data_IF_417794285620
#
_entry.id   IF_417794285620
#
_cell.length_a   1.000
_cell.length_b   1.000
_cell.length_c   1.000
_cell.angle_alpha   90.00
_cell.angle_beta   90.00
_cell.angle_gamma   90.00
#
_symmetry.space_group_name_H-M   'P 1'
#
loop_
_entity.id
_entity.type
_entity.pdbx_description
1 polymer ?
#
# COMPACT_ATOMS: atom_id res chain seq x y z
N UNK A 1 13.19 19.64 -6.42
CA UNK A 1 11.46 18.67 -5.73
C UNK A 1 12.12 18.25 -4.73
N UNK A 2 11.16 18.86 -3.50
CA UNK A 2 11.37 17.75 -2.15
C UNK A 2 11.54 16.16 -2.60
N UNK A 3 12.12 15.57 -2.21
CA UNK A 3 11.90 14.04 -1.80
C UNK A 3 11.03 13.60 -0.36
N UNK A 4 10.29 13.12 -0.67
CA UNK A 4 9.31 12.07 0.07
C UNK A 4 10.09 11.46 0.56
N UNK A 5 10.27 11.01 2.21
CA UNK A 5 11.41 11.17 2.87
C UNK A 5 10.77 9.60 3.45
N UNK A 6 11.46 8.71 3.77
CA UNK A 6 10.86 7.31 4.29
C UNK A 6 9.62 7.68 5.20
N UNK A 7 10.03 8.57 6.08
CA UNK A 7 9.18 8.52 7.49
C UNK A 7 8.03 9.98 6.52
N UNK A 8 7.95 10.46 5.78
CA UNK A 8 6.63 10.71 5.24
C UNK A 8 6.17 9.80 4.62
N UNK A 9 6.52 8.43 4.04
CA UNK A 9 5.67 7.59 3.48
C UNK A 9 5.59 6.65 4.54
N UNK A 10 5.97 5.97 6.02
CA UNK A 10 5.74 5.73 6.98
C UNK A 10 4.37 6.66 7.55
N UNK A 11 4.55 7.86 8.02
CA UNK A 11 3.17 8.56 8.73
C UNK A 11 2.32 7.98 7.81
N UNK A 12 2.42 9.03 6.32
CA UNK A 12 0.89 8.57 5.40
C UNK A 12 0.16 7.39 5.61
N UNK A 13 1.12 6.13 5.34
CA UNK A 13 0.26 4.39 5.75
C UNK A 13 0.18 4.36 7.21
N UNK A 14 0.70 4.84 8.11
CA UNK A 14 0.48 4.73 9.79
C UNK A 14 -1.01 5.49 9.65
N UNK A 15 -1.03 7.03 8.77
CA UNK A 15 -2.36 7.65 9.09
C UNK A 15 -3.54 7.31 8.11
N UNK A 16 -3.49 6.76 7.28
CA UNK A 16 -4.45 5.96 6.58
C UNK A 16 -4.67 4.34 7.44
N UNK A 17 -4.38 3.75 8.12
CA UNK A 17 -4.66 2.98 8.75
C UNK A 17 -5.33 3.47 10.55
N UNK A 18 -4.55 4.43 10.99
CA UNK A 18 -4.88 5.37 12.45
C UNK A 18 -6.39 6.02 12.22
N UNK A 19 -6.50 6.54 10.58
CA UNK A 19 -7.98 7.23 10.30
C UNK A 19 -9.29 6.48 10.97
N UNK A 20 -9.16 5.05 10.75
CA UNK A 20 -10.70 4.13 11.34
C UNK A 20 -10.36 4.02 12.83
N UNK A 21 -9.37 4.89 13.61
CA UNK A 21 -9.45 4.86 15.03
C UNK A 21 -9.67 6.10 15.56
N UNK A 22 -9.85 7.22 14.80
CA UNK A 22 -10.22 8.53 15.32
C UNK A 22 -11.74 8.83 14.89
N UNK A 23 -12.59 9.69 16.06
CA UNK A 23 -13.62 10.04 16.13
C UNK A 23 -13.37 11.32 14.70
N UNK A 24 -14.40 11.28 13.96
CA UNK A 24 -14.57 12.13 12.24
C UNK A 24 -14.06 13.81 12.73
N UNK A 25 -14.34 13.76 14.32
CA UNK A 25 -14.46 15.48 14.24
C UNK A 25 -13.07 16.38 14.77
N UNK A 26 -11.81 14.92 14.39
CA UNK A 26 -10.64 15.76 14.90
C UNK A 26 -9.67 16.21 13.35
N UNK A 27 -10.31 15.15 12.38
CA UNK A 27 -9.03 15.50 11.21
C UNK A 27 -9.84 16.27 10.28
N UNK A 28 -9.42 18.14 10.39
CA UNK A 28 -9.43 18.90 9.45
C UNK A 28 -8.10 18.31 8.39
N UNK A 29 -7.89 17.51 8.31
CA UNK A 29 -6.85 17.13 7.43
C UNK A 29 -7.16 17.49 6.12
N UNK A 30 -6.45 18.16 5.38
CA UNK A 30 -6.79 18.36 3.93
C UNK A 30 -7.16 17.08 3.07
N UNK A 31 -7.93 17.36 2.52
CA UNK A 31 -8.60 15.87 1.94
C UNK A 31 -7.43 15.35 1.11
N UNK A 32 -6.68 14.12 1.79
CA UNK A 32 -5.70 13.01 1.34
C UNK A 32 -5.73 12.84 -0.44
N UNK A 33 -5.29 13.49 -0.88
CA UNK A 33 -5.27 13.35 -2.67
C UNK A 33 -4.48 12.34 -2.86
N UNK A 34 -5.98 11.20 -2.67
CA UNK A 34 -5.37 9.99 -3.30
C UNK A 34 -6.07 9.83 -4.78
N UNK A 35 -5.55 9.69 -5.83
CA UNK A 35 -4.20 9.04 -5.67
C UNK A 35 -3.20 10.26 -5.75
N UNK A 36 -1.36 10.13 -5.09
CA UNK A 36 -0.68 10.61 -5.06
C UNK A 36 -0.46 11.33 -6.19
N UNK A 37 -0.61 12.70 -6.49
CA UNK A 37 -0.25 13.68 -7.90
C UNK A 37 0.97 12.95 -8.74
N UNK A 38 1.51 11.71 -8.77
CA UNK A 38 2.55 11.45 -9.22
C UNK A 38 2.15 10.35 -10.68
N UNK A 39 3.17 11.56 -12.10
CA UNK A 39 2.89 11.28 -13.10
C UNK A 39 3.55 9.98 -13.78
N UNK A 40 3.19 9.80 -15.14
CA UNK A 40 3.95 9.03 -15.55
C UNK A 40 3.96 7.07 -15.93
N UNK A 41 4.77 6.23 -15.70
CA UNK A 41 4.49 4.89 -15.60
C UNK A 41 5.89 4.63 -13.96
N UNK A 42 5.05 3.72 -13.49
CA UNK A 42 5.38 3.86 -11.99
C UNK A 42 5.65 2.32 -11.42
N UNK A 43 6.82 2.36 -10.64
CA UNK A 43 7.34 1.33 -10.68
C UNK A 43 8.84 1.17 -10.46
N UNK A 44 9.54 2.17 -11.38
CA UNK A 44 11.01 1.97 -11.53
C UNK A 44 11.41 3.05 -10.92
N UNK A 45 11.22 3.51 -9.76
CA UNK A 45 12.38 4.78 -8.69
C UNK A 45 13.14 4.47 -8.04
N UNK A 46 13.72 5.76 -7.59
CA UNK A 46 14.70 5.35 -6.28
C UNK A 46 14.50 4.46 -5.32
N UNK A 47 14.89 3.17 -4.54
CA UNK A 47 14.52 2.72 -3.38
C UNK A 47 13.60 1.09 -3.73
N UNK A 48 13.43 1.13 -5.42
CA UNK A 48 12.29 0.24 -5.62
C UNK A 48 12.73 -0.75 -5.77
N UNK A 49 14.16 -1.40 -6.14
CA UNK A 49 14.87 -2.66 -6.57
C UNK A 49 16.63 -2.75 -5.35
N UNK A 50 16.96 -1.35 -5.54
CA UNK A 50 18.16 -1.64 -5.11
C UNK A 50 18.92 -2.32 -3.91
N UNK A 51 18.20 -2.62 -2.92
CA UNK A 51 17.87 -3.13 -1.34
C UNK A 51 18.02 -5.01 -1.43
N UNK A 52 17.52 -4.91 -2.75
CA UNK A 52 16.55 -6.41 -3.16
C UNK A 52 18.19 -7.14 -4.12
N UNK A 53 18.49 -5.76 -4.69
CA UNK A 53 19.90 -6.39 -5.46
C UNK A 53 21.05 -6.30 -5.12
N UNK A 54 21.18 -5.59 -4.00
CA UNK A 54 22.71 -5.50 -3.10
C UNK A 54 22.23 -7.19 -2.39
N UNK A 55 21.22 -7.25 -1.99
CA UNK A 55 20.92 -8.45 -0.88
C UNK A 55 21.02 -9.47 -2.05
N UNK A 56 20.59 -10.16 -2.96
CA UNK A 56 20.10 -10.78 -3.98
C UNK A 56 21.30 -11.39 -5.05
N UNK A 57 22.00 -10.10 -5.35
CA UNK A 57 23.40 -10.21 -6.31
C UNK A 57 24.27 -9.81 -5.80
N UNK A 58 24.47 -9.10 -5.32
CA UNK A 58 25.67 -8.66 -4.21
C UNK A 58 25.98 -9.37 -3.23
N UNK A 59 25.49 -10.20 -2.34
CA UNK A 59 25.16 -10.81 -1.43
C UNK A 59 25.60 -9.75 0.03
N UNK A 60 25.00 -8.78 -0.05
CA UNK A 60 25.30 -7.63 0.69
C UNK A 60 24.68 -8.51 2.13
N UNK A 61 25.01 -8.65 3.37
CA UNK A 61 24.01 -9.06 4.54
C UNK A 61 24.30 -7.79 5.35
N UNK A 62 22.88 -7.67 6.11
CA UNK A 62 22.41 -6.57 6.82
C UNK A 62 22.53 -7.28 8.42
N UNK A 63 23.10 -6.81 9.57
CA UNK A 63 23.49 -7.20 10.84
C UNK A 63 22.31 -6.78 11.49
N UNK A 64 21.30 -7.97 11.50
CA UNK A 64 19.91 -7.78 11.93
C UNK A 64 20.21 -8.20 13.77
N UNK A 65 21.16 -8.54 13.76
CA UNK A 65 21.49 -8.55 15.39
C UNK A 65 21.86 -7.29 16.39
N UNK A 66 21.88 -6.33 15.44
CA UNK A 66 22.38 -5.10 15.81
C UNK A 66 21.50 -4.64 15.96
N UNK A 67 20.05 -4.62 14.86
CA UNK A 67 19.20 -3.57 15.18
C UNK A 67 18.24 -3.80 16.28
N UNK A 68 18.21 -2.74 17.05
CA UNK A 68 17.01 -2.18 17.80
C UNK A 68 15.10 -2.35 17.74
N UNK A 69 14.50 -3.54 18.23
CA UNK A 69 13.15 -3.33 18.49
C UNK A 69 13.08 -1.69 19.31
N UNK A 70 12.42 -0.92 18.00
CA UNK A 70 11.91 0.29 18.49
C UNK A 70 9.97 0.34 18.30
N UNK A 71 9.41 -0.33 17.74
CA UNK A 71 7.60 -0.85 17.44
C UNK A 71 7.34 -2.41 17.48
N UNK A 72 6.09 -2.68 17.70
CA UNK A 72 5.61 -4.17 18.17
C UNK A 72 4.37 -3.81 17.36
N UNK A 73 4.07 -4.87 16.43
CA UNK A 73 2.73 -5.07 16.07
C UNK A 73 2.12 -6.42 16.19
N UNK A 74 0.81 -6.40 16.22
CA UNK A 74 0.23 -7.60 16.05
C UNK A 74 0.18 -8.59 14.90
N UNK A 75 0.09 -7.68 13.37
CA UNK A 75 0.15 -8.13 11.93
C UNK A 75 1.34 -7.45 11.43
N UNK A 76 2.49 -7.79 10.52
CA UNK A 76 3.35 -6.89 10.00
C UNK A 76 3.03 -7.79 8.44
N UNK A 77 2.18 -6.92 7.58
CA UNK A 77 2.73 -7.33 5.89
C UNK A 77 3.63 -6.79 5.45
N UNK A 78 4.25 -7.81 4.56
CA UNK A 78 5.26 -7.37 3.61
C UNK A 78 4.53 -7.54 1.96
N UNK A 79 4.48 -6.27 1.20
CA UNK A 79 3.37 -5.80 -0.03
C UNK A 79 2.51 -5.23 0.70
N UNK A 80 2.18 -4.07 -0.18
CA UNK A 80 1.08 -3.62 -0.22
C UNK A 80 0.26 -3.53 -1.74
N UNK A 81 0.51 -4.62 -2.27
CA UNK A 81 -0.93 -5.06 -3.35
C UNK A 81 -2.00 -5.80 -2.51
N UNK A 82 -3.08 -6.23 -3.81
CA UNK A 82 -4.37 -6.56 -3.24
C UNK A 82 -4.34 -7.52 -2.38
N UNK A 83 -3.26 -8.72 -2.39
CA UNK A 83 -3.28 -10.10 -1.55
C UNK A 83 -3.07 -9.11 0.12
N UNK A 84 -2.03 -8.43 0.24
CA UNK A 84 -1.54 -7.86 1.59
C UNK A 84 -2.77 -6.72 2.18
N UNK A 85 -2.91 -6.26 1.14
CA UNK A 85 -4.47 -5.11 1.80
C UNK A 85 -5.62 -6.07 2.51
N UNK A 86 -5.79 -6.69 1.58
CA UNK A 86 -6.63 -8.03 1.94
C UNK A 86 -6.60 -8.99 3.14
N UNK A 87 -5.16 -9.35 3.24
CA UNK A 87 -4.98 -10.21 4.09
C UNK A 87 -4.64 -9.11 5.70
N UNK A 88 -4.43 -7.95 5.67
CA UNK A 88 -4.57 -6.81 6.70
C UNK A 88 -5.80 -6.63 7.12
N UNK A 89 -6.94 -6.14 6.24
CA UNK A 89 -8.43 -6.49 6.36
C UNK A 89 -9.00 -7.36 7.13
N UNK A 90 -8.67 -8.56 6.43
CA UNK A 90 -9.39 -10.00 6.99
C UNK A 90 -8.43 -9.80 8.55
N UNK A 91 -7.38 -9.47 8.67
CA UNK A 91 -7.20 -9.72 10.41
C UNK A 91 -7.54 -8.42 11.11
N UNK A 92 -7.63 -7.26 10.95
CA UNK A 92 -8.75 -6.30 11.12
C UNK A 92 -10.01 -6.87 11.72
N UNK A 93 -10.90 -7.50 10.81
CA UNK A 93 -12.37 -8.37 11.21
C UNK A 93 -12.13 -9.06 12.05
N UNK A 94 -10.81 -9.97 12.18
CA UNK A 94 -10.91 -11.16 13.38
C UNK A 94 -10.33 -10.34 14.46
N UNK A 95 -9.17 -9.66 14.41
CA UNK A 95 -8.75 -9.71 15.74
C UNK A 95 -9.03 -8.00 16.66
N UNK A 96 -10.16 -7.45 15.78
CA UNK A 96 -10.86 -5.98 16.15
C UNK A 96 -10.09 -4.71 15.72
N UNK A 97 -10.57 -3.73 15.85
CA UNK A 97 -10.27 -2.38 15.75
C UNK A 97 -9.34 -1.76 16.36
N UNK A 98 -8.74 -2.50 17.40
CA UNK A 98 -6.99 -1.91 18.33
C UNK A 98 -6.31 -2.78 18.14
N UNK A 99 -6.31 -4.03 16.79
CA UNK A 99 -5.08 -4.75 16.47
C UNK A 99 -4.18 -3.73 15.46
N UNK A 100 -2.68 -3.79 16.01
CA UNK A 100 -1.59 -2.77 15.27
C UNK A 100 -1.23 -3.34 14.31
N UNK A 101 -1.51 -3.04 12.64
CA UNK A 101 -1.18 -3.59 11.82
C UNK A 101 -0.22 -2.66 11.38
N UNK A 102 0.79 -3.09 10.86
CA UNK A 102 1.97 -2.50 9.36
C UNK A 102 1.91 -3.07 8.36
N UNK A 103 1.83 -2.74 7.25
CA UNK A 103 1.90 -2.74 5.77
C UNK A 103 3.34 -2.18 5.54
N UNK A 104 4.04 -2.90 5.17
CA UNK A 104 5.46 -2.09 3.98
C UNK A 104 5.51 -2.12 2.78
N UNK A 105 5.67 -1.89 2.17
CA UNK A 105 6.07 -1.98 0.43
C UNK A 105 7.71 -0.98 0.79
N UNK A 106 8.27 -1.23 -0.95
CA UNK A 106 9.06 -0.74 -1.18
C UNK A 106 9.31 0.05 -2.23
N UNK A 107 7.66 0.46 -2.80
CA UNK A 107 7.08 1.36 -3.87
C UNK A 107 6.78 2.47 -2.92
N UNK A 108 6.47 3.31 -3.57
CA UNK A 108 6.20 4.65 -3.10
C UNK A 108 4.78 5.07 -3.21
N UNK A 109 3.35 3.92 -3.93
CA UNK A 109 2.38 3.96 -3.12
C UNK A 109 2.00 2.31 -3.09
N UNK A 110 0.88 2.41 -2.65
CA UNK A 110 0.49 0.97 -2.52
C UNK A 110 -0.78 0.33 -3.95
N UNK A 111 -1.04 -0.86 -3.85
CA UNK A 111 -1.83 -1.64 -4.84
C UNK A 111 -1.36 -2.51 -6.10
N UNK A 112 0.18 -2.42 -5.48
CA UNK A 112 1.19 -4.12 -6.56
C UNK A 112 0.99 -3.57 -8.11
N UNK A 113 0.49 -4.66 -8.44
CA UNK A 113 -0.12 -4.90 -9.74
C UNK A 113 -1.29 -3.82 -10.21
N UNK A 114 -2.09 -3.91 -9.04
CA UNK A 114 -3.37 -2.77 -9.59
C UNK A 114 -2.97 -1.43 -9.45
N UNK A 115 -1.82 -0.94 -9.05
CA UNK A 115 -1.53 0.63 -9.25
C UNK A 115 -1.89 1.03 -10.81
N UNK A 116 -2.69 2.15 -10.70
CA UNK A 116 -2.81 2.52 -11.82
C UNK A 116 -1.88 3.85 -12.52
N UNK A 117 -1.46 3.55 -13.94
CA UNK A 117 -0.61 5.46 -13.81
C UNK A 117 -1.11 6.10 -14.90
N UNK A 118 -1.47 7.27 -13.83
CA UNK A 118 -1.52 8.42 -14.65
C UNK A 118 -0.69 9.51 -15.46
N UNK A 119 -0.94 9.96 -15.91
CA UNK A 119 -0.58 11.29 -17.37
C UNK A 119 -1.56 12.29 -17.28
N UNK A 120 -0.66 13.35 -17.58
CA UNK A 120 -1.59 14.78 -17.64
C UNK A 120 -0.64 15.10 -18.99
N UNK A 121 -2.04 15.14 -19.70
CA UNK A 121 -1.53 15.61 -21.09
C UNK A 121 -2.44 16.47 -21.66
N UNK A 122 -2.01 17.66 -21.83
CA UNK A 122 -2.60 19.31 -22.10
C UNK A 122 -3.70 20.12 -21.03
N UNK A 123 -3.11 19.32 -19.49
CA UNK A 123 -3.92 19.78 -18.62
C UNK A 123 -5.03 18.90 -18.48
N UNK A 124 -5.41 17.70 -18.85
CA UNK A 124 -5.93 16.47 -18.79
C UNK A 124 -6.06 15.36 -17.79
N UNK A 125 -5.84 15.46 -17.26
CA UNK A 125 -5.60 13.65 -16.67
C UNK A 125 -5.97 12.69 -17.40
N UNK A 126 -5.30 11.49 -17.69
CA UNK A 126 -5.00 10.61 -18.47
C UNK A 126 -4.97 9.51 -17.63
N UNK A 127 -6.03 8.32 -17.35
CA UNK A 127 -5.45 7.35 -16.81
C UNK A 127 -4.72 6.17 -17.67
N UNK A 128 -3.78 4.86 -17.12
CA UNK A 128 -3.33 4.02 -17.83
C UNK A 128 -3.81 3.04 -16.76
N UNK A 129 -3.90 1.76 -17.13
CA UNK A 129 -3.43 0.31 -16.67
C UNK A 129 -2.29 0.49 -15.95
N UNK A 130 -2.31 -0.49 -14.89
CA UNK A 130 -0.78 -0.65 -14.03
C UNK A 130 -0.61 -2.50 -14.87
N UNK A 131 -0.65 -3.25 -13.64
CA UNK A 131 -0.14 -4.61 -14.43
C UNK A 131 -1.73 -5.55 -14.57
N UNK A 132 -2.92 -4.75 -14.17
CA UNK A 132 -4.01 -5.50 -13.69
C UNK A 132 -4.93 -4.15 -14.71
N UNK A 133 -5.07 -4.82 -15.80
CA UNK A 133 -6.30 -4.77 -16.64
C UNK A 133 -8.20 -4.73 -16.46
N UNK A 134 -8.20 -5.90 -15.98
CA UNK A 134 -9.55 -6.40 -15.46
C UNK A 134 -9.61 -7.10 -14.60
N UNK A 135 -11.24 -7.09 -13.90
CA UNK A 135 -11.33 -8.25 -13.07
C UNK A 135 -12.15 -9.37 -14.29
N UNK A 136 -12.33 -10.90 -13.61
CA UNK A 136 -12.95 -11.43 -14.33
C UNK A 136 -14.48 -11.60 -13.41
N UNK A 137 -15.56 -12.03 -13.88
CA UNK A 137 -16.89 -12.39 -13.48
C UNK A 137 -16.90 -12.86 -12.05
N UNK A 138 -16.80 -12.04 -11.04
CA UNK A 138 -17.00 -12.79 -9.91
C UNK A 138 -17.52 -13.90 -9.74
N UNK A 139 -18.42 -14.15 -9.97
CA UNK A 139 -19.70 -15.15 -10.37
C UNK A 139 -19.83 -16.20 -10.57
N UNK A 140 -18.62 -16.83 -11.11
CA UNK A 140 -17.80 -18.33 -11.68
C UNK A 140 -16.55 -18.41 -11.17
N UNK A 141 -15.77 -17.75 -11.30
CA UNK A 141 -14.22 -17.94 -10.82
C UNK A 141 -14.04 -17.44 -9.39
N UNK A 142 -14.61 -16.68 -8.83
CA UNK A 142 -14.04 -16.31 -7.70
C UNK A 142 -14.65 -16.56 -6.61
N UNK A 143 -13.52 -17.36 -5.28
CA UNK A 143 -14.04 -17.78 -4.23
C UNK A 143 -15.36 -16.95 -3.31
N UNK A 144 -16.10 -17.79 -2.48
CA UNK A 144 -16.95 -16.52 -1.53
C UNK A 144 -16.11 -15.91 -0.80
N UNK A 145 -15.02 -16.02 -0.26
CA UNK A 145 -14.06 -14.77 0.43
C UNK A 145 -13.80 -13.79 -0.34
N UNK A 146 -13.13 -14.18 -1.62
CA UNK A 146 -13.07 -12.89 -2.65
C UNK A 146 -14.14 -12.68 -3.03
N UNK A 147 -15.51 -13.02 -3.25
CA UNK A 147 -16.71 -12.44 -3.73
C UNK A 147 -17.20 -11.65 -1.86
N UNK A 148 -17.30 -11.96 -0.94
CA UNK A 148 -17.34 -11.16 0.03
C UNK A 148 -16.43 -9.75 0.10
N UNK A 149 -15.09 -9.57 0.00
CA UNK A 149 -14.43 -8.72 0.15
C UNK A 149 -14.85 -7.36 -1.60
N UNK A 150 -15.05 -8.14 -2.29
CA UNK A 150 -15.84 -7.31 -3.45
C UNK A 150 -16.85 -6.60 -2.70
N UNK A 151 -18.02 -7.36 -2.54
CA UNK A 151 -18.98 -6.48 -1.86
C UNK A 151 -19.24 -5.97 -0.55
N UNK A 152 -18.08 -5.95 -0.03
CA UNK A 152 -17.84 -5.24 1.64
C UNK A 152 -17.28 -3.74 1.05
N UNK A 153 -16.52 -3.71 -0.50
CA UNK A 153 -15.73 -2.63 -1.09
C UNK A 153 -16.98 -1.93 -2.11
N UNK A 154 -18.15 -1.97 -2.03
CA UNK A 154 -19.16 -1.74 -3.15
C UNK A 154 -19.18 -2.29 -4.20
N UNK A 155 -18.09 -2.89 -4.93
CA UNK A 155 -17.81 -3.05 -6.24
C UNK A 155 -19.08 -4.74 -6.35
#
# INVERSE_FOLDING_TARGET
MPSISRRDFLNGVALTVAAGLTPAAQIAAEPLRYPPALTGLRGQHAGSFETAHAQAREGKRFPLDRLRVEERYDLVVVGAGISGLAAAAFYRRAAGPSARILILDNHDDFGGHAKRNEFTLDGRLVIGYGGSESIDSPKTRYSDVAKGLLRDLGV
#
